data_IF_797251477615
#
_entry.id   IF_797251477615
#
_cell.length_a   1.000
_cell.length_b   1.000
_cell.length_c   1.000
_cell.angle_alpha   90.00
_cell.angle_beta   90.00
_cell.angle_gamma   90.00
#
_symmetry.space_group_name_H-M   'P 1'
#
loop_
_entity.id
_entity.type
_entity.pdbx_description
1 polymer ?
#
# COMPACT_ATOMS: atom_id res chain seq x y z
N UNK A 1 27.67 -16.27 -14.02
CA UNK A 1 26.88 -17.20 -13.13
C UNK A 1 27.83 -16.66 -11.59
N UNK A 2 26.68 -15.85 -11.48
CA UNK A 2 26.92 -14.92 -9.63
C UNK A 2 27.42 -16.48 -8.46
N UNK A 3 27.97 -16.23 -7.88
CA UNK A 3 28.64 -17.41 -7.35
C UNK A 3 27.15 -17.22 -5.99
N UNK A 4 26.32 -18.05 -5.81
CA UNK A 4 25.54 -17.92 -5.05
C UNK A 4 25.75 -19.01 -3.52
N UNK A 5 26.16 -17.48 -3.06
CA UNK A 5 26.57 -17.34 -1.28
C UNK A 5 25.85 -18.03 -0.53
N UNK A 6 25.14 -19.33 0.18
CA UNK A 6 24.85 -20.69 0.70
C UNK A 6 25.58 -20.05 2.00
N UNK A 7 24.82 -19.06 2.55
CA UNK A 7 25.92 -18.34 3.95
C UNK A 7 25.11 -19.41 5.17
N UNK A 8 25.88 -20.69 4.86
CA UNK A 8 25.70 -21.47 6.43
C UNK A 8 26.96 -21.01 7.55
N UNK A 9 27.10 -19.75 7.79
CA UNK A 9 28.69 -19.69 9.00
C UNK A 9 27.42 -20.45 10.09
N UNK A 10 28.40 -21.53 11.05
CA UNK A 10 28.08 -21.22 11.66
C UNK A 10 27.77 -20.45 12.78
N UNK A 11 26.99 -20.31 13.53
CA UNK A 11 26.40 -18.97 14.55
C UNK A 11 27.88 -18.61 14.85
N UNK A 12 27.53 -17.35 14.59
CA UNK A 12 29.18 -16.95 15.03
C UNK A 12 29.18 -15.88 16.80
N UNK A 13 28.50 -16.71 17.27
CA UNK A 13 28.39 -16.75 19.07
C UNK A 13 28.59 -15.10 19.84
N UNK A 14 28.54 -14.18 19.18
CA UNK A 14 28.70 -12.91 19.57
C UNK A 14 28.48 -11.46 18.53
N UNK A 15 28.30 -10.45 19.12
CA UNK A 15 28.44 -10.02 20.16
C UNK A 15 27.49 -8.44 20.66
N UNK A 16 26.66 -8.72 19.95
CA UNK A 16 25.25 -7.86 20.44
C UNK A 16 24.08 -8.03 20.11
N UNK A 17 23.94 -8.95 20.64
CA UNK A 17 22.39 -9.30 20.86
C UNK A 17 22.20 -10.55 21.71
N UNK A 18 21.68 -10.81 23.15
CA UNK A 18 21.47 -11.94 24.25
C UNK A 18 20.40 -12.61 23.68
N UNK A 19 21.04 -13.40 22.55
CA UNK A 19 19.56 -14.22 22.13
C UNK A 19 20.46 -15.74 22.12
N UNK A 20 19.43 -16.65 22.90
CA UNK A 20 20.15 -18.21 23.23
C UNK A 20 20.26 -18.87 20.80
N UNK A 21 21.32 -19.43 21.21
CA UNK A 21 21.75 -20.13 19.54
C UNK A 21 19.85 -21.27 19.17
N UNK A 22 19.37 -20.75 17.98
CA UNK A 22 18.57 -21.25 17.39
C UNK A 22 18.80 -22.72 17.67
N UNK A 23 17.85 -23.83 17.92
CA UNK A 23 18.52 -25.11 17.59
C UNK A 23 18.57 -25.54 16.58
N UNK A 24 17.89 -24.72 15.30
CA UNK A 24 18.16 -24.85 13.65
C UNK A 24 18.46 -23.42 13.27
N UNK A 25 19.50 -23.51 12.23
CA UNK A 25 20.06 -22.37 11.27
C UNK A 25 19.36 -22.81 10.40
N UNK A 26 17.91 -21.45 9.61
CA UNK A 26 17.44 -21.11 8.58
C UNK A 26 17.88 -20.37 7.77
N UNK A 27 18.68 -20.16 6.37
CA UNK A 27 18.80 -19.34 6.05
C UNK A 27 17.44 -18.79 4.56
N UNK A 28 17.44 -17.56 4.60
CA UNK A 28 16.50 -16.74 3.94
C UNK A 28 16.83 -16.36 2.66
N UNK A 29 18.11 -17.02 1.78
CA UNK A 29 18.36 -16.76 0.70
C UNK A 29 17.51 -17.74 -0.56
N UNK A 30 16.77 -16.65 -1.43
CA UNK A 30 16.28 -17.21 -2.30
C UNK A 30 17.54 -18.57 -3.44
N UNK A 31 16.70 -20.17 -2.97
CA UNK A 31 17.14 -21.23 -3.63
C UNK A 31 16.96 -22.07 -3.62
N UNK A 32 16.96 -23.36 -4.28
CA UNK A 32 16.02 -24.70 -4.35
C UNK A 32 15.89 -25.29 -2.92
N UNK A 33 14.67 -25.97 -3.10
CA UNK A 33 14.17 -26.06 -0.99
C UNK A 33 15.02 -27.56 -0.63
N UNK A 34 15.74 -27.96 -1.86
CA UNK A 34 16.50 -29.46 -1.77
C UNK A 34 17.36 -29.19 -0.73
N UNK A 35 17.85 -27.74 0.07
CA UNK A 35 18.66 -27.96 0.92
C UNK A 35 18.26 -27.55 2.09
N UNK A 36 17.80 -28.65 3.16
CA UNK A 36 16.99 -28.65 4.38
C UNK A 36 17.17 -27.13 5.34
N UNK A 37 17.97 -26.54 5.21
CA UNK A 37 18.52 -25.12 5.82
C UNK A 37 18.16 -24.18 4.95
N UNK A 38 17.85 -24.29 3.89
CA UNK A 38 16.94 -22.93 3.72
C UNK A 38 15.13 -22.68 3.76
N UNK A 39 14.88 -21.51 4.23
CA UNK A 39 13.39 -21.31 4.63
C UNK A 39 13.17 -20.19 3.26
N UNK A 40 11.97 -19.76 2.86
CA UNK A 40 11.52 -18.80 2.46
C UNK A 40 10.17 -18.20 2.91
N UNK A 41 9.87 -18.89 4.26
CA UNK A 41 8.89 -18.37 5.21
C UNK A 41 9.71 -17.83 5.98
N UNK A 42 9.64 -16.48 6.00
CA UNK A 42 10.72 -15.23 7.03
C UNK A 42 10.18 -15.98 8.63
N UNK A 43 9.16 -16.76 8.64
CA UNK A 43 8.80 -16.84 10.20
C UNK A 43 9.83 -17.77 10.73
N UNK A 44 10.69 -18.82 9.84
CA UNK A 44 11.56 -19.73 10.73
C UNK A 44 12.98 -19.25 10.10
N UNK A 45 13.02 -18.51 8.93
CA UNK A 45 14.48 -17.88 9.22
C UNK A 45 14.96 -17.09 10.28
N UNK A 46 16.14 -17.87 10.81
CA UNK A 46 17.11 -17.60 11.92
C UNK A 46 18.22 -17.25 11.73
N UNK A 47 18.51 -16.85 10.62
CA UNK A 47 20.13 -16.44 10.18
C UNK A 47 20.13 -15.46 10.20
N UNK A 48 21.16 -14.98 11.20
CA UNK A 48 21.13 -13.19 12.02
C UNK A 48 21.35 -12.51 10.16
N UNK A 49 22.36 -12.62 9.04
CA UNK A 49 22.72 -11.84 8.47
C UNK A 49 20.89 -11.37 7.24
N UNK A 50 20.32 -12.42 7.00
CA UNK A 50 19.02 -12.52 6.89
C UNK A 50 18.28 -11.60 6.96
N UNK A 51 18.43 -11.45 8.71
CA UNK A 51 16.93 -11.28 9.40
C UNK A 51 17.62 -9.42 9.26
N UNK A 52 18.97 -9.30 9.84
CA UNK A 52 19.15 -7.93 9.02
C UNK A 52 18.86 -7.34 8.63
N UNK A 53 19.11 -7.88 6.78
CA UNK A 53 18.82 -7.20 5.37
C UNK A 53 17.33 -7.06 5.78
N UNK A 54 16.48 -8.49 6.28
CA UNK A 54 15.01 -7.85 5.83
C UNK A 54 14.49 -6.98 7.34
N UNK A 55 15.06 -6.25 8.06
CA UNK A 55 14.88 -5.56 9.14
C UNK A 55 15.32 -4.07 8.23
N UNK A 56 16.57 -3.59 7.49
CA UNK A 56 16.77 -2.84 6.97
C UNK A 56 15.75 -2.95 5.45
N UNK A 57 15.59 -3.57 5.00
CA UNK A 57 14.52 -3.47 3.94
C UNK A 57 13.03 -2.78 4.50
N UNK A 58 12.38 -3.77 5.53
CA UNK A 58 11.44 -3.25 6.18
C UNK A 58 11.39 -1.53 6.81
N UNK A 59 12.18 -1.16 7.40
CA UNK A 59 12.58 -0.04 8.02
C UNK A 59 12.82 1.02 6.10
N UNK A 60 12.82 0.56 5.52
CA UNK A 60 13.35 1.48 4.18
C UNK A 60 11.86 1.65 3.28
N UNK A 61 11.04 0.30 3.33
CA UNK A 61 9.83 0.41 2.61
C UNK A 61 8.57 0.95 3.87
N UNK A 62 9.28 1.12 5.33
CA UNK A 62 8.23 1.92 6.13
C UNK A 62 8.82 3.25 5.78
N UNK A 63 10.15 3.92 5.54
CA UNK A 63 10.14 5.23 5.06
C UNK A 63 9.60 5.80 3.63
N UNK A 64 9.50 4.86 3.06
CA UNK A 64 8.87 5.39 1.45
C UNK A 64 7.52 5.03 1.75
N UNK A 65 6.70 4.53 2.17
CA UNK A 65 5.59 4.43 2.49
C UNK A 65 5.08 5.54 3.37
N UNK A 66 5.96 6.33 4.03
CA UNK A 66 5.18 7.26 4.77
C UNK A 66 5.74 8.35 3.59
N UNK A 67 6.84 8.50 2.82
CA UNK A 67 7.40 10.03 2.47
C UNK A 67 5.96 10.04 1.08
N UNK A 68 5.58 8.90 0.31
CA UNK A 68 4.36 8.56 -0.14
C UNK A 68 3.23 9.15 0.10
N UNK A 69 2.95 9.11 1.26
CA UNK A 69 1.71 9.67 2.13
C UNK A 69 1.50 10.48 2.40
N UNK A 70 2.75 11.43 2.94
CA UNK A 70 3.33 12.88 2.71
C UNK A 70 3.05 13.41 1.39
N UNK A 71 3.66 12.96 0.31
CA UNK A 71 3.36 13.57 -0.84
C UNK A 71 1.51 13.34 -1.31
N UNK A 72 1.38 12.26 -1.25
CA UNK A 72 -0.65 12.24 -1.31
C UNK A 72 -0.95 13.28 -0.62
N UNK A 73 -0.48 13.48 0.52
CA UNK A 73 -1.38 14.79 1.27
C UNK A 73 -1.30 15.80 1.07
N UNK A 74 0.20 16.29 0.99
CA UNK A 74 0.43 17.69 -0.15
C UNK A 74 -0.16 18.01 -1.05
N UNK A 75 -0.28 16.71 -2.46
CA UNK A 75 -0.78 16.55 -3.44
C UNK A 75 -2.45 17.03 -3.21
N UNK A 76 -3.16 16.53 -2.09
CA UNK A 76 -4.85 16.37 -1.61
C UNK A 76 -4.77 17.89 -1.19
N UNK A 77 -4.02 18.52 -0.40
CA UNK A 77 -4.18 19.78 -0.09
C UNK A 77 -4.08 20.93 -0.81
N UNK A 78 -3.01 20.61 -2.13
CA UNK A 78 -3.04 21.14 -2.73
C UNK A 78 -4.21 22.00 -3.94
N UNK A 79 -5.02 20.51 -3.76
CA UNK A 79 -6.43 20.76 -4.80
C UNK A 79 -7.38 21.39 -4.09
N UNK A 80 -7.39 21.68 -2.82
CA UNK A 80 -8.46 21.81 -1.35
C UNK A 80 -8.42 23.06 -1.05
N UNK A 81 -6.88 23.73 -1.30
CA UNK A 81 -6.74 25.41 -1.45
C UNK A 81 -7.32 25.88 -2.21
N UNK A 82 -7.48 26.01 -3.63
CA UNK A 82 -8.14 26.54 -4.61
C UNK A 82 -9.79 26.19 -4.31
N UNK A 83 -10.31 25.27 -3.52
CA UNK A 83 -11.62 24.92 -3.62
C UNK A 83 -12.31 25.99 -2.25
N UNK A 84 -11.35 26.72 -1.65
CA UNK A 84 -11.54 27.40 -0.51
C UNK A 84 -11.56 26.56 0.99
N UNK A 85 -11.37 25.43 0.68
CA UNK A 85 -11.47 24.55 1.90
C UNK A 85 -10.54 24.51 2.65
N UNK A 86 -10.23 24.47 4.41
CA UNK A 86 -8.98 24.05 4.63
C UNK A 86 -8.82 23.72 5.24
N UNK A 87 -9.71 22.19 5.20
CA UNK A 87 -9.39 20.88 5.39
C UNK A 87 -9.73 19.79 4.66
N UNK A 88 -9.09 18.76 4.29
CA UNK A 88 -9.27 17.64 2.98
C UNK A 88 -10.72 16.85 3.18
N UNK A 89 -11.16 16.69 4.40
CA UNK A 89 -12.11 16.31 4.92
C UNK A 89 -13.26 16.80 4.54
N UNK A 90 -13.11 18.00 4.88
CA UNK A 90 -14.34 19.13 4.49
C UNK A 90 -14.58 19.17 3.01
N UNK A 91 -13.13 19.30 2.43
CA UNK A 91 -13.22 19.33 0.47
C UNK A 91 -14.25 18.31 0.10
N UNK A 92 -13.54 16.41 0.50
CA UNK A 92 -14.18 15.46 0.13
C UNK A 92 -15.62 15.66 0.66
N UNK A 93 -16.21 15.57 1.71
CA UNK A 93 -17.90 16.03 2.22
C UNK A 93 -18.67 16.96 1.57
N UNK A 94 -18.00 18.29 1.05
CA UNK A 94 -18.49 19.47 0.04
C UNK A 94 -18.92 18.75 -1.59
N UNK A 95 -17.87 18.11 -1.74
CA UNK A 95 -17.56 17.68 -3.01
C UNK A 95 -18.60 15.86 -3.48
N UNK A 96 -18.49 15.39 -2.65
CA UNK A 96 -19.68 14.39 -2.49
C UNK A 96 -21.35 15.06 -2.49
N UNK A 97 -21.61 15.76 -1.63
CA UNK A 97 -22.64 16.53 -1.85
C UNK A 97 -22.86 17.08 -3.04
N UNK A 98 -22.25 17.88 -3.81
CA UNK A 98 -22.33 18.97 -4.96
C UNK A 98 -22.13 17.81 -5.76
N UNK A 99 -21.77 16.91 -6.44
CA UNK A 99 -21.97 15.60 -7.00
C UNK A 99 -22.96 15.13 -6.92
N UNK A 100 -23.72 15.12 -5.62
CA UNK A 100 -25.26 14.17 -5.60
C UNK A 100 -26.34 15.52 -5.87
N UNK A 101 -25.98 16.34 -5.45
CA UNK A 101 -27.05 17.37 -6.32
C UNK A 101 -26.96 17.14 -7.76
N UNK A 102 -25.93 17.62 -8.11
CA UNK A 102 -25.74 17.65 -9.74
C UNK A 102 -26.55 16.46 -10.05
N UNK A 103 -26.03 15.14 -9.73
CA UNK A 103 -26.97 13.32 -10.52
C UNK A 103 -28.31 13.78 -9.84
N UNK A 104 -28.44 14.36 -8.86
CA UNK A 104 -30.48 14.61 -9.23
C UNK A 104 -30.82 15.62 -9.80
N UNK A 105 -30.40 16.50 -10.21
CA UNK A 105 -30.58 17.86 -11.37
C UNK A 105 -30.90 17.01 -12.53
N UNK A 106 -29.70 16.09 -12.79
CA UNK A 106 -29.01 15.22 -14.22
C UNK A 106 -30.81 14.41 -14.31
N UNK A 107 -30.92 13.77 -13.24
CA UNK A 107 -32.20 12.75 -13.68
C UNK A 107 -33.34 13.84 -13.73
N UNK A 108 -33.62 14.72 -12.90
CA UNK A 108 -34.74 15.54 -13.16
C UNK A 108 -35.05 15.93 -14.84
N UNK A 109 -33.75 16.69 -15.37
CA UNK A 109 -34.21 16.81 -16.39
C UNK A 109 -34.07 15.62 -17.41
N UNK A 110 -33.47 14.56 -17.19
CA UNK A 110 -34.01 13.38 -18.04
C UNK A 110 -35.41 13.44 -17.92
N UNK A 111 -36.46 13.21 -16.64
CA UNK A 111 -37.65 13.04 -16.78
C UNK A 111 -38.53 14.20 -17.44
N UNK A 112 -37.98 15.70 -17.05
CA UNK A 112 -38.92 16.23 -17.72
C UNK A 112 -38.63 16.24 -19.65
N UNK A 113 -37.36 15.86 -20.33
CA UNK A 113 -37.54 15.58 -21.49
C UNK A 113 -37.88 14.00 -21.87
N UNK A 114 -38.06 13.30 -20.80
CA UNK A 114 -39.07 11.96 -21.63
C UNK A 114 -40.45 12.59 -21.45
N UNK A 115 -41.03 13.16 -20.71
CA UNK A 115 -42.46 13.66 -20.47
C UNK A 115 -42.97 14.86 -21.68
N UNK A 116 -41.57 15.34 -21.74
CA UNK A 116 -42.29 16.12 -23.04
C UNK A 116 -42.18 15.21 -24.26
N UNK A 117 -40.94 14.43 -24.25
CA UNK A 117 -40.70 13.86 -25.93
C UNK A 117 -42.70 12.82 -25.84
N UNK A 118 -43.30 12.27 -24.72
CA UNK A 118 -44.16 11.14 -24.93
C UNK A 118 -45.44 12.72 -24.85
N UNK A 119 -45.59 13.35 -24.40
CA UNK A 119 -46.55 14.70 -24.57
C UNK A 119 -46.66 15.39 -26.07
N UNK A 120 -45.65 14.98 -26.70
CA UNK A 120 -45.24 15.61 -28.49
C UNK A 120 -45.52 14.35 -29.56
N UNK A 121 -45.41 12.97 -28.41
CA UNK A 121 -45.80 11.84 -29.37
C UNK A 121 -47.16 11.72 -30.02
N UNK A 122 -48.24 12.17 -28.72
CA UNK A 122 -50.07 12.54 -28.66
C UNK A 122 -50.09 13.28 -29.12
N UNK A 123 -48.82 14.45 -30.74
CA UNK A 123 -49.24 15.47 -31.22
C UNK A 123 -49.45 15.15 -32.59
N UNK A 124 -48.69 14.21 -32.76
CA UNK A 124 -48.29 13.38 -34.32
C UNK A 124 -49.47 12.38 -34.46
#
# INVERSE_FOLDING_TARGET
MSKRAIHMYSWDGGTEADQDPPEHVHCGTDGAMEDEQLSNDWRYVTCKRCLRIRMKELATRTAEDRDQKVKLFDEAQALTIPLGHRNISTAIKCLIRDLGQVRAERDRLRDDRDSLLEAGADLL
#
